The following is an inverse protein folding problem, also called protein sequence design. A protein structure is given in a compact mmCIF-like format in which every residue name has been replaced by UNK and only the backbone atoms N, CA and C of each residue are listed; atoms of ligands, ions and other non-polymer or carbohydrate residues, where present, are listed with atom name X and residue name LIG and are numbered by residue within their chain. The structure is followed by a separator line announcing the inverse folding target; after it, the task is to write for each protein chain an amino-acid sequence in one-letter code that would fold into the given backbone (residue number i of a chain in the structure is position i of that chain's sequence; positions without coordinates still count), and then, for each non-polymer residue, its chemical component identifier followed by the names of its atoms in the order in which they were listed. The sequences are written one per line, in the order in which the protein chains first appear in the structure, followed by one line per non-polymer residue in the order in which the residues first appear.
data_IF_244153380771
#
_entry.id   IF_244153380771
#
_cell.length_a   1.000
_cell.length_b   1.000
_cell.length_c   1.000
_cell.angle_alpha   90.00
_cell.angle_beta   90.00
_cell.angle_gamma   90.00
#
_symmetry.space_group_name_H-M   'P 1'
#
loop_
_entity.id
_entity.type
_entity.pdbx_description
1 polymer ?
2 polymer ?
3 non-polymer ?
4 water ?
#
# COMPACT_ATOMS: atom_id res chain seq x y z
N UNK A 2 -16.08 10.88 8.67
CA UNK A 2 -16.63 11.87 7.75
C UNK A 2 -17.43 12.95 8.48
N UNK A 3 -18.14 13.79 7.72
CA UNK A 3 -18.96 14.83 8.32
C UNK A 3 -20.20 14.24 8.96
N UNK A 4 -20.26 14.32 10.29
CA UNK A 4 -21.43 13.89 11.04
C UNK A 4 -21.33 12.46 11.56
N UNK A 5 -22.48 11.84 11.76
CA UNK A 5 -22.56 10.51 12.34
C UNK A 5 -22.72 9.43 11.28
N UNK A 6 -22.04 8.31 11.48
CA UNK A 6 -22.16 7.15 10.60
C UNK A 6 -22.36 5.90 11.43
N UNK A 7 -22.57 4.77 10.77
CA UNK A 7 -22.83 3.51 11.47
C UNK A 7 -21.56 2.72 11.75
N UNK A 8 -20.39 3.36 11.61
CA UNK A 8 -19.11 2.70 11.91
C UNK A 8 -18.32 3.48 12.95
N UNK A 9 -17.96 2.79 14.04
CA UNK A 9 -17.22 3.40 15.14
C UNK A 9 -15.75 2.99 15.08
N UNK A 10 -14.86 3.96 15.27
CA UNK A 10 -13.44 3.69 15.31
C UNK A 10 -12.89 3.95 16.71
N UNK A 11 -12.44 2.89 17.38
CA UNK A 11 -11.80 3.03 18.67
C UNK A 11 -10.30 3.16 18.46
N UNK A 13 -6.23 4.32 20.09
CA UNK A 13 -5.36 4.36 21.26
C UNK A 13 -5.67 3.25 22.24
N UNK A 15 -4.87 -0.28 21.58
CA UNK A 15 -3.82 -1.28 21.55
C UNK A 15 -2.61 -0.79 20.78
N UNK A 16 -1.49 -1.46 21.00
CA UNK A 16 -0.28 -1.25 20.21
C UNK A 16 0.01 -2.53 19.44
N UNK A 17 0.73 -2.43 18.32
CA UNK A 17 0.97 -3.59 17.45
C UNK A 17 1.52 -4.79 18.21
N UNK A 18 2.26 -4.54 19.29
CA UNK A 18 2.88 -5.61 20.06
C UNK A 18 1.83 -6.57 20.64
N UNK A 19 0.72 -6.03 21.12
CA UNK A 19 -0.31 -6.85 21.74
C UNK A 19 -1.01 -7.76 20.74
N UNK A 20 -1.01 -7.35 19.47
CA UNK A 20 -1.80 -8.03 18.45
C UNK A 20 -1.07 -9.22 17.83
N UNK A 21 0.21 -9.39 18.15
CA UNK A 21 0.99 -10.47 17.57
C UNK A 21 0.51 -11.84 18.04
N UNK A 22 0.14 -11.93 19.30
CA UNK A 22 -0.29 -13.21 19.89
C UNK A 22 -1.73 -13.52 19.50
N UNK A 23 -1.95 -14.73 18.98
CA UNK A 23 -3.28 -15.15 18.57
C UNK A 23 -4.21 -15.26 19.77
N UNK A 24 -3.67 -15.74 20.89
CA UNK A 24 -4.46 -15.90 22.11
C UNK A 24 -4.97 -14.55 22.60
N UNK A 25 -4.07 -13.56 22.64
CA UNK A 25 -4.43 -12.22 23.11
C UNK A 25 -5.35 -11.53 22.10
N UNK A 26 -5.10 -11.74 20.82
CA UNK A 26 -5.89 -11.11 19.76
C UNK A 26 -7.35 -11.54 19.85
N UNK A 27 -7.58 -12.85 19.83
CA UNK A 27 -8.94 -13.39 19.93
C UNK A 27 -9.66 -12.82 21.14
N UNK A 28 -8.94 -12.68 22.25
CA UNK A 28 -9.52 -12.06 23.45
C UNK A 28 -9.90 -10.59 23.29
N UNK A 29 -9.00 -9.81 22.69
CA UNK A 29 -9.28 -8.40 22.42
C UNK A 29 -10.52 -8.24 21.55
N UNK A 30 -10.72 -9.19 20.64
CA UNK A 30 -11.86 -9.15 19.74
C UNK A 30 -13.18 -9.28 20.50
N UNK A 31 -13.31 -10.33 21.30
CA UNK A 31 -14.55 -10.59 22.02
C UNK A 31 -14.81 -9.54 23.08
N UNK A 32 -13.75 -8.98 23.65
CA UNK A 32 -13.89 -7.92 24.64
C UNK A 32 -14.53 -6.68 24.02
N UNK A 33 -14.07 -6.30 22.84
CA UNK A 33 -14.64 -5.17 22.12
C UNK A 33 -16.08 -5.50 21.71
N UNK A 34 -16.28 -6.70 21.22
CA UNK A 34 -17.59 -7.13 20.76
C UNK A 34 -18.61 -7.08 21.89
N UNK A 35 -18.27 -7.71 23.01
CA UNK A 35 -19.18 -7.82 24.14
C UNK A 35 -19.55 -6.45 24.71
N UNK A 36 -18.56 -5.56 24.77
CA UNK A 36 -18.79 -4.21 25.29
C UNK A 36 -19.71 -3.43 24.36
N UNK A 37 -19.41 -3.48 23.06
CA UNK A 37 -20.22 -2.82 22.07
C UNK A 37 -21.59 -3.48 21.96
N UNK A 38 -21.65 -4.77 22.29
CA UNK A 38 -22.88 -5.53 22.18
C UNK A 38 -23.96 -5.00 23.14
N UNK A 39 -23.55 -4.13 24.06
CA UNK A 39 -24.49 -3.50 24.99
C UNK A 39 -25.28 -2.39 24.31
N UNK A 40 -24.87 -2.05 23.09
CA UNK A 40 -25.58 -1.13 22.24
C UNK A 40 -25.73 -1.84 20.91
N UNK A 41 -25.51 -3.14 20.93
CA UNK A 41 -24.98 -3.85 19.78
C UNK A 41 -25.92 -4.21 18.65
N UNK A 42 -26.03 -5.53 18.43
CA UNK A 42 -26.51 -6.08 17.18
C UNK A 42 -25.56 -5.59 16.10
N UNK A 43 -24.29 -5.52 16.49
CA UNK A 43 -23.24 -4.98 15.64
C UNK A 43 -23.05 -5.88 14.44
N UNK A 44 -22.84 -5.26 13.29
CA UNK A 44 -22.69 -5.98 12.04
C UNK A 44 -21.35 -6.72 11.97
N UNK A 45 -20.26 -6.02 12.29
CA UNK A 45 -18.94 -6.61 12.11
C UNK A 45 -17.85 -5.89 12.91
N UNK A 46 -16.69 -6.53 13.02
CA UNK A 46 -15.53 -5.93 13.67
C UNK A 46 -14.29 -6.14 12.80
N UNK A 47 -13.40 -5.15 12.81
CA UNK A 47 -12.13 -5.27 12.10
C UNK A 47 -10.98 -4.73 12.94
N UNK A 48 -10.03 -5.60 13.26
CA UNK A 48 -8.83 -5.20 13.98
C UNK A 48 -7.60 -5.64 13.19
N UNK A 49 -7.07 -4.75 12.33
CA UNK A 49 -5.91 -5.09 11.51
C UNK A 49 -4.64 -5.23 12.34
N UNK A 50 -3.76 -6.12 11.93
CA UNK A 50 -2.59 -6.48 12.73
C UNK A 50 -1.44 -6.95 11.85
N UNK A 51 -0.20 -6.60 12.23
CA UNK A 51 1.03 -7.03 11.54
C UNK A 51 1.11 -8.56 11.56
N UNK A 52 1.47 -9.27 10.48
CA UNK A 52 1.96 -8.74 9.19
C UNK A 52 3.01 -7.63 9.25
N UNK A 53 3.98 -7.80 10.14
CA UNK A 53 5.19 -6.98 10.12
C UNK A 53 6.16 -7.54 9.08
N UNK A 54 6.95 -6.66 8.44
CA UNK A 54 6.95 -5.24 8.72
C UNK A 54 6.14 -4.46 7.69
N UNK A 55 5.04 -5.04 7.23
CA UNK A 55 4.20 -4.40 6.22
C UNK A 55 3.61 -3.09 6.73
N UNK A 56 3.21 -3.06 7.99
CA UNK A 56 2.59 -1.86 8.56
C UNK A 56 1.32 -1.55 7.75
N UNK A 57 0.41 -2.51 7.77
CA UNK A 57 -0.85 -2.40 7.04
C UNK A 57 -1.72 -1.31 7.67
N UNK A 58 -2.42 -0.54 6.82
CA UNK A 58 -3.19 0.61 7.33
C UNK A 58 -4.24 0.23 8.37
N UNK A 59 -4.59 1.20 9.21
CA UNK A 59 -5.59 1.01 10.23
C UNK A 59 -5.09 0.21 11.42
N UNK A 60 -3.81 -0.16 11.38
CA UNK A 60 -3.23 -0.95 12.46
C UNK A 60 -3.01 -0.09 13.69
N UNK A 61 -3.52 -0.55 14.82
CA UNK A 61 -3.55 0.25 16.03
C UNK A 61 -4.93 0.86 16.22
N UNK A 62 -5.81 0.58 15.26
CA UNK A 62 -7.20 1.06 15.33
C UNK A 62 -8.15 -0.13 15.41
N UNK A 63 -9.34 0.12 15.96
CA UNK A 63 -10.36 -0.91 16.06
C UNK A 63 -11.66 -0.37 15.49
N UNK A 64 -12.20 -1.08 14.51
CA UNK A 64 -13.40 -0.64 13.81
C UNK A 64 -14.57 -1.53 14.19
N UNK A 65 -15.74 -0.93 14.39
CA UNK A 65 -16.94 -1.68 14.74
C UNK A 65 -18.13 -1.16 13.94
N UNK A 66 -18.67 -2.01 13.08
CA UNK A 66 -19.83 -1.63 12.28
C UNK A 66 -21.12 -1.97 13.01
N UNK A 67 -21.92 -0.95 13.28
CA UNK A 67 -23.22 -1.15 13.90
C UNK A 67 -24.30 -1.26 12.82
N UNK A 68 -25.48 -1.73 13.24
CA UNK A 68 -26.60 -1.90 12.33
C UNK A 68 -27.23 -0.56 11.95
N UNK A 69 -27.13 0.41 12.86
CA UNK A 69 -27.76 1.70 12.67
C UNK A 69 -26.85 2.85 13.07
N UNK A 70 -27.16 4.05 12.58
CA UNK A 70 -26.40 5.24 12.94
C UNK A 70 -26.66 5.60 14.41
N UNK A 71 -27.92 5.51 14.82
CA UNK A 71 -28.29 5.81 16.20
C UNK A 71 -27.48 4.96 17.17
N UNK A 72 -27.50 3.65 16.97
CA UNK A 72 -26.75 2.72 17.81
C UNK A 72 -25.30 3.14 17.93
N UNK A 73 -24.63 3.30 16.79
CA UNK A 73 -23.23 3.69 16.77
C UNK A 73 -23.01 4.97 17.56
N UNK A 74 -23.85 5.95 17.32
CA UNK A 74 -23.71 7.26 17.98
C UNK A 74 -23.82 7.13 19.49
N UNK A 75 -24.60 6.16 19.95
CA UNK A 75 -24.76 5.93 21.38
C UNK A 75 -23.56 5.16 21.93
N UNK A 76 -22.96 4.32 21.09
CA UNK A 76 -21.79 3.54 21.48
C UNK A 76 -20.61 4.46 21.75
N UNK A 78 -20.63 7.74 22.50
CA UNK A 78 -20.88 8.58 23.67
C UNK A 78 -20.54 7.82 24.95
N UNK A 79 -20.88 6.53 24.98
CA UNK A 79 -20.64 5.71 26.15
C UNK A 79 -19.20 5.23 26.28
N UNK A 80 -18.58 4.89 25.16
CA UNK A 80 -17.24 4.32 25.18
C UNK A 80 -16.15 5.39 25.25
N UNK A 81 -16.42 6.56 24.68
CA UNK A 81 -15.42 7.63 24.67
C UNK A 81 -15.14 8.11 26.09
N UNK A 82 -13.85 8.17 26.44
CA UNK A 82 -13.41 8.67 27.72
C UNK A 82 -13.15 7.53 28.68
N UNK A 83 -13.32 6.32 28.22
CA UNK A 83 -13.11 5.13 29.04
C UNK A 83 -11.69 4.62 28.91
N UNK A 84 -11.37 3.66 29.73
CA UNK A 84 -10.04 3.08 29.70
C UNK A 84 -10.04 1.70 29.07
N UNK A 85 -8.92 1.33 28.47
CA UNK A 85 -8.75 0.01 27.87
C UNK A 85 -7.32 -0.44 28.11
N UNK A 86 -7.15 -1.39 29.02
CA UNK A 86 -5.82 -1.79 29.48
C UNK A 86 -5.12 -0.57 30.07
N UNK A 87 -5.92 0.31 30.67
CA UNK A 87 -5.41 1.51 31.32
C UNK A 87 -5.10 2.64 30.34
N UNK A 88 -5.42 2.42 29.07
CA UNK A 88 -5.19 3.43 28.04
C UNK A 88 -6.47 4.20 27.74
N UNK A 89 -6.34 5.52 27.56
CA UNK A 89 -7.49 6.36 27.25
C UNK A 89 -8.09 5.98 25.90
N UNK A 90 -9.41 5.83 25.86
CA UNK A 90 -10.11 5.42 24.65
C UNK A 90 -10.57 6.63 23.85
N UNK A 91 -10.02 6.80 22.66
CA UNK A 91 -10.38 7.92 21.78
C UNK A 91 -11.28 7.42 20.65
N UNK A 92 -12.20 8.25 20.21
CA UNK A 92 -13.23 7.81 19.27
C UNK A 92 -13.53 8.80 18.13
N UNK A 93 -14.05 8.27 17.04
CA UNK A 93 -14.50 9.07 15.90
C UNK A 93 -15.43 8.23 15.02
N UNK A 94 -15.99 8.86 13.98
CA UNK A 94 -16.79 8.14 13.00
C UNK A 94 -16.00 7.88 11.72
N UNK A 95 -16.29 6.76 11.07
CA UNK A 95 -15.63 6.41 9.83
C UNK A 95 -16.62 6.25 8.69
N UNK A 96 -16.16 6.56 7.47
CA UNK A 96 -17.00 6.42 6.29
C UNK A 96 -17.28 4.95 6.03
N UNK A 97 -18.57 4.56 6.08
CA UNK A 97 -18.93 3.13 5.94
C UNK A 97 -18.50 2.55 4.59
N UNK A 98 -18.51 3.36 3.55
CA UNK A 98 -18.09 2.89 2.23
C UNK A 98 -16.61 2.52 2.27
N UNK A 99 -15.77 3.46 2.68
CA UNK A 99 -14.35 3.18 2.89
C UNK A 99 -14.16 1.87 3.67
N UNK A 100 -14.99 1.67 4.68
CA UNK A 100 -14.85 0.53 5.58
C UNK A 100 -15.18 -0.80 4.90
N UNK A 101 -16.22 -0.81 4.08
CA UNK A 101 -16.63 -2.02 3.39
C UNK A 101 -15.58 -2.43 2.36
N UNK A 102 -14.97 -1.43 1.71
CA UNK A 102 -13.92 -1.67 0.73
C UNK A 102 -12.60 -2.04 1.38
N UNK A 103 -12.61 -2.19 2.70
CA UNK A 103 -11.42 -2.54 3.45
C UNK A 103 -10.33 -1.48 3.32
N UNK A 104 -10.73 -0.22 3.20
CA UNK A 104 -9.81 0.90 3.19
C UNK A 104 -9.87 1.53 4.58
N UNK A 105 -9.14 0.93 5.52
CA UNK A 105 -9.32 1.21 6.94
C UNK A 105 -8.57 2.44 7.45
N UNK A 106 -9.33 3.46 7.81
CA UNK A 106 -8.76 4.66 8.43
C UNK A 106 -9.84 5.38 9.24
N UNK B 12 -12.25 -9.76 32.00
CA UNK B 12 -12.37 -8.80 30.91
C UNK B 12 -11.17 -7.87 30.87
N UNK B 13 -11.26 -6.83 30.04
CA UNK B 13 -10.18 -5.87 29.89
C UNK B 13 -10.66 -4.45 30.16
N UNK B 14 -11.98 -4.27 30.14
CA UNK B 14 -12.57 -2.94 30.02
C UNK B 14 -12.52 -2.17 31.34
N UNK B 15 -12.68 -0.85 31.27
CA UNK B 15 -12.61 -0.03 32.47
C UNK B 15 -13.96 0.52 32.87
N UNK B 16 -14.28 0.38 34.15
CA UNK B 16 -15.46 1.01 34.69
C UNK B 16 -15.12 1.83 35.92
N UNK B 17 -15.46 3.10 35.88
CA UNK B 17 -15.58 3.91 37.07
C UNK B 17 -16.95 3.69 37.69
N UNK B 26 -9.66 16.52 33.47
CA UNK B 26 -9.33 17.78 32.79
C UNK B 26 -8.30 17.60 31.69
N UNK B 27 -8.47 16.56 30.88
CA UNK B 27 -7.58 16.31 29.77
C UNK B 27 -8.12 16.84 28.46
N UNK B 29 -10.22 16.78 24.93
CA UNK B 29 -11.45 16.16 24.44
C UNK B 29 -11.17 14.78 23.85
N UNK B 30 -11.99 13.79 24.22
CA UNK B 30 -11.76 12.41 23.82
C UNK B 30 -12.31 12.12 22.43
N UNK B 31 -13.16 13.01 21.93
CA UNK B 31 -13.70 12.87 20.58
C UNK B 31 -12.91 13.74 19.61
N UNK B 32 -12.54 13.17 18.47
CA UNK B 32 -11.76 13.89 17.48
C UNK B 32 -12.59 15.00 16.84
N UNK B 33 -12.08 16.24 16.88
CA UNK B 33 -12.77 17.38 16.26
C UNK B 33 -13.19 17.07 14.81
N UNK B 34 -14.03 17.94 14.23
CA UNK B 34 -14.76 17.61 13.00
C UNK B 34 -13.89 17.26 11.79
N UNK B 35 -13.23 18.27 11.21
CA UNK B 35 -12.49 18.06 9.97
C UNK B 35 -10.99 18.17 10.16
N UNK B 36 -10.31 17.03 10.10
CA UNK B 36 -8.87 16.98 10.29
C UNK B 36 -8.22 16.08 9.26
N UNK B 37 -7.12 16.55 8.68
CA UNK B 37 -6.39 15.75 7.70
C UNK B 37 -5.85 14.49 8.38
N UNK B 38 -5.49 13.50 7.58
CA UNK B 38 -4.94 12.25 8.10
C UNK B 38 -3.77 12.54 9.03
N UNK B 39 -3.08 13.64 8.78
CA UNK B 39 -1.92 14.03 9.58
C UNK B 39 -2.35 14.77 10.84
N UNK B 40 -3.19 15.79 10.67
CA UNK B 40 -3.66 16.60 11.78
C UNK B 40 -4.35 15.73 12.84
N UNK B 41 -5.03 14.69 12.39
CA UNK B 41 -5.68 13.76 13.31
C UNK B 41 -4.63 12.96 14.08
N UNK B 42 -3.63 12.46 13.36
CA UNK B 42 -2.55 11.70 13.96
C UNK B 42 -1.84 12.55 15.02
N UNK B 43 -1.75 13.85 14.76
CA UNK B 43 -1.11 14.77 15.68
C UNK B 43 -1.95 14.92 16.95
N UNK B 44 -3.26 14.96 16.79
CA UNK B 44 -4.17 15.11 17.92
C UNK B 44 -4.08 13.92 18.86
N UNK B 45 -4.15 12.72 18.29
CA UNK B 45 -4.14 11.50 19.09
C UNK B 45 -2.79 11.29 19.79
N UNK B 46 -1.70 11.66 19.12
CA UNK B 46 -0.37 11.55 19.71
C UNK B 46 -0.20 12.59 20.82
N UNK B 47 -0.60 13.82 20.54
CA UNK B 47 -0.56 14.89 21.52
C UNK B 47 -1.37 14.53 22.75
N UNK B 48 -2.41 13.73 22.54
CA UNK B 48 -3.31 13.34 23.62
C UNK B 48 -2.70 12.23 24.47
N UNK B 49 -1.97 11.33 23.83
CA UNK B 49 -1.29 10.25 24.54
C UNK B 49 -0.12 10.81 25.33
N UNK B 50 0.61 11.73 24.70
CA UNK B 50 1.67 12.46 25.38
C UNK B 50 1.13 13.03 26.68
N UNK B 51 -0.13 13.47 26.62
CA UNK B 51 -0.78 14.08 27.78
C UNK B 51 -1.00 13.05 28.88
N UNK B 52 -1.61 11.92 28.51
CA UNK B 52 -1.95 10.88 29.48
C UNK B 52 -0.70 10.24 30.07
N UNK B 53 0.27 9.93 29.21
CA UNK B 53 1.52 9.32 29.65
C UNK B 53 2.24 10.19 30.67
N UNK B 54 2.25 11.50 30.43
CA UNK B 54 2.86 12.44 31.36
C UNK B 54 2.16 12.37 32.71
N UNK B 55 0.83 12.30 32.67
CA UNK B 55 0.04 12.23 33.88
C UNK B 55 0.31 10.95 34.65
N UNK B 56 0.31 9.82 33.95
CA UNK B 56 0.51 8.52 34.57
C UNK B 56 1.90 8.38 35.21
N UNK B 57 2.88 9.09 34.65
CA UNK B 57 4.24 9.04 35.18
C UNK B 57 4.44 10.06 36.30
N UNK B 58 3.58 11.07 36.35
CA UNK B 58 3.65 12.08 37.39
C UNK B 58 3.10 11.56 38.71
N UNK B 59 1.90 10.97 38.66
CA UNK B 59 1.20 10.54 39.86
C UNK B 59 2.07 9.67 40.78
N UNK B 60 2.60 8.54 40.30
CA UNK B 60 2.38 8.07 38.94
C UNK B 60 1.39 6.92 38.90
N UNK B 61 0.44 7.00 37.98
CA UNK B 61 -0.61 6.00 37.87
C UNK B 61 -0.26 4.95 36.83
N UNK B 62 0.51 3.95 37.24
CA UNK B 62 0.91 2.87 36.35
C UNK B 62 -0.26 1.91 36.15
N UNK B 63 -0.06 0.88 35.35
CA UNK B 63 -1.13 -0.06 35.04
C UNK B 63 -0.94 -1.41 35.71
N UNK B 64 -0.18 -1.43 36.80
CA UNK B 64 0.13 -2.68 37.48
C UNK B 64 -1.12 -3.29 38.11
N UNK B 65 -1.41 -4.55 37.76
CA UNK B 65 -2.54 -5.27 38.36
C UNK B 65 -2.29 -5.54 39.85
N UNK B 66 -3.35 -5.48 40.67
CA UNK B 66 -3.19 -5.63 42.13
C UNK B 66 -2.62 -6.98 42.55
N UNK B 67 -3.05 -8.05 41.90
CA UNK B 67 -2.60 -9.40 42.27
C UNK B 67 -1.72 -10.02 41.18
N UNK B 68 -0.71 -10.80 41.59
CA UNK B 68 0.24 -11.42 40.67
C UNK B 68 -0.31 -12.67 39.96
N UNK B 69 -1.60 -12.69 39.67
CA UNK B 69 -2.22 -13.82 38.99
C UNK B 69 -2.26 -13.58 37.49
N UNK B 70 -2.68 -12.37 37.10
CA UNK B 70 -2.75 -12.00 35.70
C UNK B 70 -1.40 -11.49 35.19
N UNK B 71 -0.47 -11.26 36.11
CA UNK B 71 0.85 -10.76 35.74
C UNK B 71 1.65 -11.83 35.01
N UNK B 73 5.01 -14.01 34.12
CA UNK B 73 6.08 -14.49 34.99
C UNK B 73 7.18 -13.45 35.12
N UNK B 75 10.92 -11.85 35.58
CA UNK B 75 12.27 -12.24 35.18
C UNK B 75 13.15 -12.49 36.40
N UNK B 76 14.31 -13.10 36.20
CA UNK B 76 15.25 -13.32 37.28
C UNK B 76 15.66 -11.97 37.85
N UNK B 77 15.63 -11.83 39.19
CA UNK B 77 15.94 -10.55 39.83
C UNK B 77 17.44 -10.20 39.78
N UNK B 78 17.73 -8.93 39.49
CA UNK B 78 19.10 -8.43 39.55
C UNK B 78 19.18 -7.32 40.58
N UNK B 79 20.32 -7.23 41.28
CA UNK B 79 20.46 -6.31 42.40
C UNK B 79 21.68 -5.41 42.26
N UNK B 80 21.72 -4.36 43.07
CA UNK B 80 22.88 -3.48 43.14
C UNK B 80 23.77 -3.86 44.31
N UNK B 81 24.77 -3.04 44.62
CA UNK B 81 25.74 -3.37 45.65
C UNK B 81 25.16 -3.27 47.06
N UNK B 82 24.04 -2.56 47.20
CA UNK B 82 23.34 -2.46 48.48
C UNK B 82 22.40 -3.64 48.68
N UNK B 83 22.25 -4.46 47.65
CA UNK B 83 21.34 -5.58 47.70
C UNK B 83 19.94 -5.21 47.25
N UNK B 84 19.77 -3.95 46.82
CA UNK B 84 18.48 -3.47 46.36
C UNK B 84 18.20 -3.93 44.93
N UNK B 85 17.02 -4.52 44.73
CA UNK B 85 16.63 -5.00 43.40
C UNK B 85 16.46 -3.82 42.45
N UNK B 86 16.96 -3.98 41.23
CA UNK B 86 16.92 -2.93 40.23
C UNK B 86 15.74 -3.09 39.28
N UNK B 87 15.46 -4.33 38.88
CA UNK B 87 14.40 -4.59 37.92
C UNK B 87 13.10 -5.02 38.58
N UNK B 88 12.52 -4.11 39.36
CA UNK B 88 11.25 -4.36 40.01
C UNK B 88 10.15 -4.27 38.97
N UNK B 89 8.97 -4.77 39.33
CA UNK B 89 7.80 -4.64 38.47
C UNK B 89 7.60 -3.17 38.11
N UNK B 90 7.57 -2.32 39.12
CA UNK B 90 7.34 -0.89 38.92
C UNK B 90 8.36 -0.28 37.97
N UNK B 91 9.63 -0.62 38.15
CA UNK B 91 10.68 -0.09 37.30
C UNK B 91 10.46 -0.52 35.86
N UNK B 92 10.19 -1.81 35.67
CA UNK B 92 9.95 -2.35 34.33
C UNK B 92 8.76 -1.67 33.66
N UNK B 93 7.68 -1.51 34.41
CA UNK B 93 6.45 -0.94 33.85
C UNK B 93 6.62 0.55 33.58
N UNK B 94 7.34 1.24 34.44
CA UNK B 94 7.58 2.67 34.26
C UNK B 94 8.49 2.88 33.05
N UNK B 95 9.29 1.86 32.73
CA UNK B 95 10.16 1.91 31.57
C UNK B 95 9.36 1.95 30.29
N UNK B 96 8.42 1.02 30.14
CA UNK B 96 7.58 0.94 28.95
C UNK B 96 6.88 2.26 28.68
N UNK B 97 6.27 2.83 29.71
CA UNK B 97 5.58 4.10 29.59
C UNK B 97 6.54 5.18 29.10
N UNK B 98 7.71 5.26 29.73
CA UNK B 98 8.73 6.22 29.31
C UNK B 98 9.16 5.96 27.87
N UNK B 99 9.17 4.69 27.47
CA UNK B 99 9.60 4.31 26.14
C UNK B 99 8.58 4.74 25.08
N UNK B 100 7.32 4.44 25.34
CA UNK B 100 6.24 4.80 24.44
C UNK B 100 6.14 6.31 24.30
N UNK B 101 6.25 7.01 25.43
CA UNK B 101 6.17 8.46 25.44
C UNK B 101 7.30 9.07 24.63
N UNK B 102 8.49 8.51 24.77
CA UNK B 102 9.66 8.97 24.03
C UNK B 102 9.43 8.87 22.53
N UNK B 103 9.03 7.68 22.07
CA UNK B 103 8.79 7.46 20.65
C UNK B 103 7.71 8.39 20.09
N UNK B 104 6.66 8.60 20.87
CA UNK B 104 5.58 9.49 20.48
C UNK B 104 6.10 10.93 20.36
N UNK B 105 6.87 11.36 21.36
CA UNK B 105 7.49 12.68 21.33
C UNK B 105 8.43 12.77 20.13
N UNK B 106 9.20 11.72 19.92
CA UNK B 106 10.15 11.67 18.81
C UNK B 106 9.42 11.61 17.47
N UNK B 107 8.22 11.04 17.46
CA UNK B 107 7.43 10.98 16.24
C UNK B 107 7.11 12.38 15.74
N UNK B 109 8.90 14.94 16.25
CA UNK B 109 10.13 15.66 15.97
C UNK B 109 10.26 15.81 14.46
N UNK B 110 9.80 14.79 13.73
CA UNK B 110 9.82 14.81 12.28
C UNK B 110 8.49 15.32 11.74
N UNK B 111 7.89 16.24 12.49
CA UNK B 111 6.61 16.84 12.14
C UNK B 111 6.70 18.36 12.25
N UNK B 112 7.40 18.80 13.29
CA UNK B 112 7.17 20.09 13.94
C UNK B 112 6.66 21.24 13.08
N UNK B 113 5.48 21.77 13.44
CA UNK B 113 5.01 23.08 12.99
C UNK B 113 5.57 24.15 13.93
N UNK B 114 6.88 24.12 14.15
CA UNK B 114 7.51 25.00 15.12
C UNK B 114 6.95 24.74 16.52
N UNK B 115 6.62 23.49 16.79
CA UNK B 115 6.09 23.10 18.10
C UNK B 115 7.22 22.99 19.14
N UNK B 116 7.18 23.85 20.15
CA UNK B 116 8.23 23.94 21.15
C UNK B 116 8.36 22.67 21.98
N UNK B 117 9.53 22.01 21.90
CA UNK B 117 9.82 20.83 22.71
C UNK B 117 9.83 21.16 24.21
N UNK B 118 9.19 20.30 25.03
CA UNK B 118 9.16 20.48 26.49
C UNK B 118 10.52 20.24 27.16
N UNK B 119 11.30 19.33 26.59
CA UNK B 119 12.63 19.02 27.10
C UNK B 119 12.59 18.17 28.38
N UNK B 120 11.40 17.70 28.74
CA UNK B 120 11.24 16.83 29.90
C UNK B 120 11.80 15.44 29.61
N UNK C 2 2.23 -4.14 -0.34
CA UNK C 2 0.90 -3.91 0.25
C UNK C 2 0.00 -5.13 0.15
N UNK C 3 -0.71 -5.45 1.23
CA UNK C 3 -1.63 -6.58 1.23
C UNK C 3 -2.70 -6.39 0.17
N UNK C 4 -3.17 -5.15 0.01
CA UNK C 4 -4.23 -4.86 -0.93
C UNK C 4 -4.03 -3.52 -1.63
N UNK C 5 -5.14 -2.84 -1.89
CA UNK C 5 -5.12 -1.61 -2.67
C UNK C 5 -4.56 -0.42 -1.89
N UNK C 6 -3.88 0.47 -2.61
CA UNK C 6 -3.33 1.69 -2.03
C UNK C 6 -3.57 2.84 -3.01
N UNK C 7 -3.12 4.04 -2.65
CA UNK C 7 -3.35 5.21 -3.49
C UNK C 7 -2.27 5.41 -4.56
N UNK C 8 -1.29 4.51 -4.60
CA UNK C 8 -0.22 4.60 -5.60
C UNK C 8 -0.28 3.43 -6.57
N UNK C 9 -0.40 3.75 -7.86
CA UNK C 9 -0.49 2.73 -8.91
C UNK C 9 0.84 2.58 -9.64
N UNK C 10 1.19 1.35 -9.98
CA UNK C 10 2.41 1.07 -10.73
C UNK C 10 2.09 0.38 -12.05
N UNK C 11 2.37 1.08 -13.15
CA UNK C 11 2.18 0.54 -14.48
C UNK C 11 3.48 -0.10 -14.97
N UNK C 13 5.59 -2.85 -17.85
CA UNK C 13 5.62 -3.35 -19.22
C UNK C 13 5.06 -2.33 -20.21
N UNK C 15 6.89 0.68 -21.24
CA UNK C 15 7.95 1.27 -22.05
C UNK C 15 9.24 0.48 -21.92
N UNK C 16 10.03 0.48 -22.98
CA UNK C 16 11.38 -0.04 -22.93
C UNK C 16 12.33 1.08 -22.53
N UNK C 17 13.49 0.72 -21.95
CA UNK C 17 14.46 1.74 -21.52
C UNK C 17 14.91 2.67 -22.65
N UNK C 18 14.69 2.26 -23.90
CA UNK C 18 15.08 3.07 -25.05
C UNK C 18 14.19 4.30 -25.21
N UNK C 19 12.92 4.17 -24.81
CA UNK C 19 11.95 5.24 -25.03
C UNK C 19 12.14 6.37 -24.02
N UNK C 20 12.68 6.04 -22.86
CA UNK C 20 12.88 7.04 -21.80
C UNK C 20 14.06 7.95 -22.08
N UNK C 21 15.08 7.41 -22.76
CA UNK C 21 16.33 8.13 -22.97
C UNK C 21 16.09 9.44 -23.72
N UNK C 22 15.30 9.38 -24.78
CA UNK C 22 14.95 10.57 -25.55
C UNK C 22 14.25 11.57 -24.63
N UNK C 23 14.78 12.79 -24.55
CA UNK C 23 14.23 13.82 -23.68
C UNK C 23 12.87 14.29 -24.18
N UNK C 24 12.72 14.31 -25.51
CA UNK C 24 11.49 14.82 -26.13
C UNK C 24 10.26 14.00 -25.75
N UNK C 25 10.25 12.73 -26.12
CA UNK C 25 9.06 11.89 -25.96
C UNK C 25 8.82 11.53 -24.49
N UNK C 26 9.81 11.75 -23.64
CA UNK C 26 9.62 11.48 -22.22
C UNK C 26 8.55 12.39 -21.64
N UNK C 27 8.72 13.69 -21.83
CA UNK C 27 7.74 14.66 -21.38
C UNK C 27 6.37 14.37 -21.98
N UNK C 28 6.37 13.74 -23.16
CA UNK C 28 5.13 13.35 -23.82
C UNK C 28 4.47 12.18 -23.11
N UNK C 29 5.22 11.10 -22.91
CA UNK C 29 4.70 9.91 -22.27
C UNK C 29 4.16 10.22 -20.89
N UNK C 30 4.81 11.15 -20.20
CA UNK C 30 4.35 11.59 -18.88
C UNK C 30 2.94 12.16 -18.95
N UNK C 31 2.66 12.93 -20.00
CA UNK C 31 1.37 13.57 -20.17
C UNK C 31 0.34 12.61 -20.76
N UNK C 32 0.80 11.66 -21.55
CA UNK C 32 -0.09 10.66 -22.14
C UNK C 32 -0.63 9.79 -21.01
N UNK C 33 0.26 9.37 -20.12
CA UNK C 33 -0.13 8.57 -18.96
C UNK C 33 -0.99 9.39 -18.01
N UNK C 34 -0.57 10.62 -17.74
CA UNK C 34 -1.30 11.51 -16.84
C UNK C 34 -2.71 11.76 -17.34
N UNK C 35 -2.84 12.06 -18.62
CA UNK C 35 -4.15 12.35 -19.22
C UNK C 35 -5.08 11.15 -19.14
N UNK C 36 -4.51 9.95 -19.24
CA UNK C 36 -5.32 8.74 -19.20
C UNK C 36 -5.72 8.40 -17.77
N UNK C 37 -4.81 8.61 -16.82
CA UNK C 37 -5.08 8.36 -15.41
C UNK C 37 -6.02 9.42 -14.86
N UNK C 38 -5.90 10.64 -15.35
CA UNK C 38 -6.60 11.78 -14.75
C UNK C 38 -8.09 11.84 -15.09
N UNK C 39 -8.62 10.81 -15.73
CA UNK C 39 -10.06 10.72 -15.97
C UNK C 39 -10.70 9.75 -14.97
N UNK C 40 -9.86 9.12 -14.16
CA UNK C 40 -10.33 8.30 -13.05
C UNK C 40 -10.27 9.09 -11.77
N UNK C 41 -9.81 10.33 -11.86
CA UNK C 41 -9.59 11.18 -10.71
C UNK C 41 -8.45 12.14 -10.99
N UNK C 42 -8.14 13.01 -10.03
CA UNK C 42 -7.05 13.97 -10.24
C UNK C 42 -5.72 13.38 -9.82
N UNK C 43 -4.69 13.65 -10.62
CA UNK C 43 -3.35 13.10 -10.37
C UNK C 43 -2.53 14.05 -9.50
N UNK C 44 -2.22 13.60 -8.28
CA UNK C 44 -1.43 14.39 -7.35
C UNK C 44 0.01 14.51 -7.82
N UNK C 45 0.60 13.38 -8.20
CA UNK C 45 1.96 13.37 -8.73
C UNK C 45 2.18 12.14 -9.61
N UNK C 46 3.35 12.08 -10.23
CA UNK C 46 3.69 10.99 -11.13
C UNK C 46 5.20 10.90 -11.27
N UNK C 47 5.73 9.67 -11.23
CA UNK C 47 7.15 9.43 -11.39
C UNK C 47 7.43 8.38 -12.45
N UNK C 48 8.33 8.69 -13.38
CA UNK C 48 8.83 7.71 -14.33
C UNK C 48 10.35 7.70 -14.30
N UNK C 49 10.94 6.85 -13.45
CA UNK C 49 12.40 6.78 -13.29
C UNK C 49 13.12 6.76 -14.63
N UNK C 50 14.26 7.44 -14.73
CA UNK C 50 14.96 7.55 -15.99
C UNK C 50 16.48 7.47 -15.82
N UNK C 51 17.16 6.84 -16.81
CA UNK C 51 18.62 6.69 -16.83
C UNK C 51 19.32 7.86 -17.49
N UNK C 53 23.33 5.85 -17.67
CA UNK C 53 23.83 4.70 -18.42
C UNK C 53 23.67 3.40 -17.62
N UNK C 54 24.78 2.90 -17.08
CA UNK C 54 24.78 1.62 -16.40
C UNK C 54 24.44 1.71 -14.93
N UNK C 55 23.97 2.87 -14.49
CA UNK C 55 23.54 3.06 -13.10
C UNK C 55 22.40 2.10 -12.77
N UNK C 56 21.62 1.72 -13.78
CA UNK C 56 20.48 0.83 -13.61
C UNK C 56 19.49 1.39 -12.59
N UNK C 57 19.18 2.68 -12.72
CA UNK C 57 18.29 3.37 -11.79
C UNK C 57 17.13 2.49 -11.32
N UNK C 58 16.88 2.45 -10.00
CA UNK C 58 15.80 1.64 -9.44
C UNK C 58 14.41 2.15 -9.86
N UNK C 59 13.61 1.25 -10.43
CA UNK C 59 12.26 1.60 -10.86
C UNK C 59 12.16 1.87 -12.35
N UNK C 60 13.31 1.97 -13.02
CA UNK C 60 13.33 2.24 -14.45
C UNK C 60 12.68 1.10 -15.24
N UNK C 61 11.72 1.44 -16.09
CA UNK C 61 10.93 0.46 -16.79
C UNK C 61 9.55 0.36 -16.15
N UNK C 62 9.33 1.18 -15.13
CA UNK C 62 8.04 1.23 -14.46
C UNK C 62 7.52 2.66 -14.43
N UNK C 63 6.20 2.80 -14.34
CA UNK C 63 5.59 4.12 -14.24
C UNK C 63 4.73 4.17 -12.98
N UNK C 64 4.94 5.19 -12.16
CA UNK C 64 4.23 5.34 -10.90
C UNK C 64 3.30 6.55 -10.94
N UNK C 65 2.09 6.41 -10.42
CA UNK C 65 1.11 7.49 -10.41
C UNK C 65 0.41 7.59 -9.07
N UNK C 66 0.52 8.75 -8.43
CA UNK C 66 -0.12 8.97 -7.14
C UNK C 66 -1.43 9.75 -7.31
N UNK C 67 -2.51 9.21 -6.75
CA UNK C 67 -3.80 9.87 -6.77
C UNK C 67 -4.08 10.47 -5.39
N UNK C 68 -5.27 11.02 -5.20
CA UNK C 68 -5.65 11.65 -3.94
C UNK C 68 -6.34 10.68 -2.99
N UNK C 69 -7.00 9.67 -3.53
CA UNK C 69 -7.70 8.69 -2.71
C UNK C 69 -7.42 7.28 -3.23
N UNK C 70 -7.63 6.29 -2.37
CA UNK C 70 -7.41 4.89 -2.75
C UNK C 70 -8.39 4.45 -3.83
N UNK C 71 -9.64 4.93 -3.75
CA UNK C 71 -10.66 4.51 -4.69
C UNK C 71 -10.35 4.99 -6.11
N UNK C 72 -9.85 6.21 -6.25
CA UNK C 72 -9.47 6.74 -7.54
C UNK C 72 -8.36 5.90 -8.17
N UNK C 73 -7.47 5.39 -7.34
CA UNK C 73 -6.39 4.55 -7.82
C UNK C 73 -6.92 3.18 -8.22
N UNK C 74 -7.85 2.65 -7.43
CA UNK C 74 -8.47 1.36 -7.76
C UNK C 74 -9.18 1.45 -9.09
N UNK C 75 -9.96 2.51 -9.28
CA UNK C 75 -10.66 2.74 -10.53
C UNK C 75 -9.66 2.73 -11.69
N UNK C 76 -8.64 3.57 -11.58
CA UNK C 76 -7.58 3.63 -12.59
C UNK C 76 -6.94 2.27 -12.79
N UNK C 78 -8.14 -0.97 -12.18
CA UNK C 78 -9.03 -1.90 -12.87
C UNK C 78 -9.36 -1.44 -14.29
N UNK C 79 -9.17 -0.15 -14.55
CA UNK C 79 -9.50 0.41 -15.85
C UNK C 79 -8.40 0.23 -16.87
N UNK C 80 -7.15 0.48 -16.44
CA UNK C 80 -6.00 0.45 -17.34
C UNK C 80 -5.43 -0.95 -17.52
N UNK C 81 -5.63 -1.82 -16.53
CA UNK C 81 -4.99 -3.13 -16.55
C UNK C 81 -5.56 -3.98 -17.69
N UNK C 82 -4.68 -4.52 -18.51
CA UNK C 82 -5.09 -5.36 -19.62
C UNK C 82 -5.23 -4.58 -20.90
N UNK C 83 -5.20 -3.25 -20.78
CA UNK C 83 -5.21 -2.38 -21.96
C UNK C 83 -3.90 -2.54 -22.70
N UNK C 84 -3.68 -1.72 -23.72
CA UNK C 84 -2.45 -1.76 -24.49
C UNK C 84 -1.84 -0.36 -24.63
N UNK C 85 -0.56 -0.26 -24.31
CA UNK C 85 0.18 0.98 -24.44
C UNK C 85 1.25 0.81 -25.50
N UNK C 86 1.05 1.41 -26.67
CA UNK C 86 1.94 1.20 -27.81
C UNK C 86 2.00 -0.28 -28.15
N UNK C 87 0.82 -0.92 -28.17
CA UNK C 87 0.70 -2.34 -28.49
C UNK C 87 1.31 -3.28 -27.45
N UNK C 88 1.69 -2.72 -26.31
CA UNK C 88 2.23 -3.53 -25.22
C UNK C 88 1.16 -3.71 -24.14
N UNK C 89 0.91 -4.96 -23.76
CA UNK C 89 -0.11 -5.26 -22.76
C UNK C 89 0.26 -4.67 -21.40
N UNK C 90 -0.62 -3.82 -20.88
CA UNK C 90 -0.36 -3.14 -19.63
C UNK C 90 -0.51 -4.08 -18.44
N UNK C 91 0.49 -4.06 -17.56
CA UNK C 91 0.48 -4.87 -16.35
C UNK C 91 0.48 -3.95 -15.14
N UNK C 92 -0.27 -4.30 -14.10
CA UNK C 92 -0.49 -3.38 -12.99
C UNK C 92 -0.37 -4.02 -11.61
N UNK C 93 -0.14 -3.18 -10.61
CA UNK C 93 -0.12 -3.59 -9.21
C UNK C 93 -0.17 -2.34 -8.34
N UNK C 94 -0.51 -2.53 -7.07
CA UNK C 94 -0.44 -1.45 -6.11
C UNK C 94 0.90 -1.50 -5.40
N UNK C 95 1.34 -0.37 -4.85
CA UNK C 95 2.58 -0.35 -4.10
C UNK C 95 2.51 0.55 -2.87
N UNK C 96 3.41 0.29 -1.92
CA UNK C 96 3.47 1.05 -0.68
C UNK C 96 3.68 2.54 -0.94
N UNK C 97 2.75 3.38 -0.43
CA UNK C 97 2.86 4.83 -0.63
C UNK C 97 4.02 5.48 0.14
N UNK C 98 4.28 5.03 1.36
CA UNK C 98 5.38 5.58 2.14
C UNK C 98 6.70 5.39 1.40
N UNK C 99 6.88 4.20 0.83
CA UNK C 99 8.06 3.90 0.04
C UNK C 99 8.14 4.80 -1.19
N UNK C 100 6.98 5.15 -1.74
CA UNK C 100 6.93 6.00 -2.92
C UNK C 100 7.35 7.44 -2.61
N UNK C 101 6.98 7.92 -1.42
CA UNK C 101 7.29 9.29 -1.03
C UNK C 101 8.74 9.44 -0.59
N UNK C 102 9.37 8.35 -0.18
CA UNK C 102 10.80 8.36 0.12
C UNK C 102 11.63 8.11 -1.12
N UNK C 103 10.94 7.87 -2.24
CA UNK C 103 11.59 7.69 -3.54
C UNK C 103 12.34 6.36 -3.67
N UNK C 104 12.03 5.43 -2.76
CA UNK C 104 12.51 4.06 -2.92
C UNK C 104 11.56 3.35 -3.88
N UNK C 105 11.83 3.50 -5.17
CA UNK C 105 10.89 3.09 -6.21
C UNK C 105 10.88 1.58 -6.47
N UNK C 106 9.72 0.96 -6.21
CA UNK C 106 9.49 -0.43 -6.57
C UNK C 106 8.00 -0.71 -6.64
N UNK D 11 -2.86 11.28 -31.67
CA UNK D 11 -2.43 9.88 -31.68
C UNK D 11 -1.88 9.47 -30.32
N UNK D 12 -2.76 8.99 -29.45
CA UNK D 12 -2.37 8.55 -28.12
C UNK D 12 -1.86 7.12 -28.18
N UNK D 13 -0.88 6.80 -27.34
CA UNK D 13 -0.35 5.45 -27.24
C UNK D 13 -1.38 4.49 -26.67
N UNK D 14 -2.32 5.03 -25.89
CA UNK D 14 -3.41 4.23 -25.32
C UNK D 14 -4.38 3.79 -26.39
N UNK D 15 -4.70 2.50 -26.41
CA UNK D 15 -5.68 1.97 -27.33
C UNK D 15 -7.09 2.40 -26.97
N UNK D 16 -8.05 2.06 -27.83
CA UNK D 16 -9.44 2.36 -27.57
C UNK D 16 -10.01 1.21 -26.76
N UNK D 17 -10.07 1.45 -25.46
CA UNK D 17 -10.85 0.63 -24.51
C UNK D 17 -10.73 -0.88 -24.67
N UNK D 24 -11.05 -15.85 -27.09
CA UNK D 24 -9.90 -16.73 -27.05
C UNK D 24 -9.33 -16.82 -25.63
N UNK D 25 -8.14 -17.41 -25.50
CA UNK D 25 -7.50 -17.55 -24.20
C UNK D 25 -6.74 -16.28 -23.82
N UNK D 26 -6.86 -15.86 -22.55
CA UNK D 26 -6.17 -14.66 -22.07
C UNK D 26 -4.70 -14.91 -21.74
N UNK D 27 -4.32 -16.18 -21.62
CA UNK D 27 -2.96 -16.53 -21.27
C UNK D 27 -2.72 -16.36 -19.78
N UNK D 29 -2.71 -13.88 -16.21
CA UNK D 29 -3.37 -12.72 -15.61
C UNK D 29 -2.53 -11.46 -15.77
N UNK D 30 -3.20 -10.33 -15.98
CA UNK D 30 -2.51 -9.07 -16.19
C UNK D 30 -2.23 -8.35 -14.87
N UNK D 31 -2.90 -8.79 -13.80
CA UNK D 31 -2.60 -8.29 -12.46
C UNK D 31 -1.56 -9.18 -11.81
N UNK D 32 -0.57 -8.57 -11.19
CA UNK D 32 0.53 -9.32 -10.58
C UNK D 32 0.10 -9.97 -9.27
N UNK D 33 0.38 -11.28 -9.11
CA UNK D 33 0.06 -12.01 -7.88
C UNK D 33 0.71 -11.38 -6.65
N UNK D 34 0.14 -11.64 -5.46
CA UNK D 34 0.60 -11.06 -4.19
C UNK D 34 1.92 -11.66 -3.71
N UNK D 35 2.70 -10.86 -2.99
CA UNK D 35 3.95 -11.30 -2.39
C UNK D 35 4.77 -12.22 -3.27
N UNK D 36 5.50 -11.62 -4.21
CA UNK D 36 6.41 -12.37 -5.07
C UNK D 36 7.81 -11.78 -4.93
N UNK D 37 8.81 -12.65 -4.79
CA UNK D 37 10.19 -12.19 -4.75
C UNK D 37 10.43 -11.23 -5.90
N UNK D 38 11.07 -10.10 -5.61
CA UNK D 38 11.32 -9.10 -6.63
C UNK D 38 11.80 -9.75 -7.93
N UNK D 39 12.53 -10.85 -7.79
CA UNK D 39 13.01 -11.59 -8.95
C UNK D 39 11.86 -12.27 -9.68
N UNK D 40 11.03 -13.00 -8.92
CA UNK D 40 9.88 -13.68 -9.50
C UNK D 40 8.91 -12.71 -10.15
N UNK D 41 8.92 -11.46 -9.69
CA UNK D 41 8.08 -10.43 -10.27
C UNK D 41 8.48 -10.17 -11.71
N UNK D 42 9.77 -9.91 -11.93
CA UNK D 42 10.29 -9.72 -13.28
C UNK D 42 9.98 -10.93 -14.14
N UNK D 43 10.37 -12.11 -13.65
CA UNK D 43 10.13 -13.36 -14.36
C UNK D 43 8.68 -13.43 -14.82
N UNK D 44 7.77 -12.89 -14.01
CA UNK D 44 6.35 -12.92 -14.36
C UNK D 44 6.04 -11.97 -15.51
N UNK D 45 6.66 -10.79 -15.50
CA UNK D 45 6.50 -9.83 -16.59
C UNK D 45 6.97 -10.44 -17.91
N UNK D 46 8.23 -10.91 -17.92
CA UNK D 46 8.86 -11.41 -19.13
C UNK D 46 8.09 -12.60 -19.72
N UNK D 47 7.63 -13.51 -18.86
CA UNK D 47 6.82 -14.63 -19.30
C UNK D 47 5.58 -14.11 -20.01
N UNK D 48 5.01 -13.04 -19.46
CA UNK D 48 3.78 -12.47 -19.98
C UNK D 48 4.03 -11.76 -21.31
N UNK D 49 5.14 -11.04 -21.40
CA UNK D 49 5.50 -10.34 -22.63
C UNK D 49 5.81 -11.36 -23.74
N UNK D 50 6.67 -12.31 -23.42
CA UNK D 50 7.03 -13.37 -24.37
C UNK D 50 5.78 -14.01 -24.96
N UNK D 51 4.88 -14.47 -24.10
CA UNK D 51 3.65 -15.11 -24.53
C UNK D 51 2.88 -14.21 -25.50
N UNK D 52 2.77 -12.93 -25.15
CA UNK D 52 2.07 -11.98 -26.00
C UNK D 52 2.79 -11.79 -27.34
N UNK D 53 4.12 -11.76 -27.31
CA UNK D 53 4.91 -11.60 -28.52
C UNK D 53 4.73 -12.81 -29.42
N UNK D 54 4.80 -14.01 -28.83
CA UNK D 54 4.67 -15.24 -29.59
C UNK D 54 3.31 -15.28 -30.29
N UNK D 55 2.28 -14.80 -29.61
CA UNK D 55 0.94 -14.71 -30.19
C UNK D 55 0.97 -13.84 -31.45
N UNK D 56 1.44 -12.61 -31.30
CA UNK D 56 1.51 -11.65 -32.40
C UNK D 56 2.20 -12.28 -33.62
N UNK D 57 3.29 -13.00 -33.37
CA UNK D 57 4.05 -13.63 -34.45
C UNK D 57 3.17 -14.63 -35.21
N UNK D 58 2.66 -15.63 -34.49
CA UNK D 58 1.87 -16.68 -35.13
C UNK D 58 0.64 -16.13 -35.84
N UNK D 59 -0.24 -15.48 -35.06
CA UNK D 59 -1.48 -14.93 -35.61
C UNK D 59 -1.19 -13.85 -36.64
N UNK D 60 -0.01 -13.25 -36.56
CA UNK D 60 0.40 -12.24 -37.51
C UNK D 60 -0.27 -10.90 -37.24
N UNK D 61 -0.48 -10.59 -35.96
CA UNK D 61 -1.04 -9.29 -35.57
C UNK D 61 -0.03 -8.19 -35.90
N UNK D 62 1.06 -8.15 -35.16
CA UNK D 62 2.15 -7.22 -35.44
C UNK D 62 1.74 -5.75 -35.27
N UNK D 63 0.49 -5.51 -34.89
CA UNK D 63 -0.02 -4.16 -34.74
C UNK D 63 0.43 -3.17 -35.81
N UNK D 64 0.13 -3.50 -37.06
CA UNK D 64 0.42 -2.59 -38.18
C UNK D 64 -0.83 -1.78 -38.51
N UNK D 65 -0.79 -0.45 -38.25
CA UNK D 65 -1.95 0.40 -38.52
C UNK D 65 -2.58 0.08 -39.88
N UNK D 66 -3.81 -0.44 -39.89
CA UNK D 66 -4.46 -0.84 -41.15
C UNK D 66 -4.64 0.34 -42.10
N UNK D 67 -4.89 1.52 -41.55
CA UNK D 67 -5.03 2.73 -42.36
C UNK D 67 -3.68 3.38 -42.63
N UNK D 68 -3.23 3.35 -43.89
CA UNK D 68 -1.91 3.91 -44.24
C UNK D 68 -1.72 5.33 -43.72
N UNK D 69 -2.81 6.09 -43.64
CA UNK D 69 -2.76 7.45 -43.12
C UNK D 69 -2.10 7.47 -41.74
N UNK D 70 -2.41 6.46 -40.93
CA UNK D 70 -1.86 6.35 -39.58
C UNK D 70 -0.41 5.89 -39.62
N UNK D 71 -0.11 4.97 -40.52
CA UNK D 71 1.23 4.42 -40.62
C UNK D 71 2.28 5.51 -40.83
N UNK D 73 5.81 6.87 -42.85
CA UNK D 73 6.33 6.76 -44.23
C UNK D 73 7.21 5.53 -44.41
N UNK D 75 10.05 3.03 -46.23
CA UNK D 75 11.35 3.24 -46.86
C UNK D 75 11.35 2.81 -48.32
N UNK D 76 12.32 3.28 -49.09
CA UNK D 76 12.46 2.84 -50.47
C UNK D 76 12.80 1.36 -50.48
N UNK D 77 12.04 0.56 -51.26
CA UNK D 77 12.18 -0.90 -51.25
C UNK D 77 13.59 -1.39 -51.58
N UNK D 78 14.00 -2.48 -50.94
CA UNK D 78 15.30 -3.09 -51.19
C UNK D 78 15.07 -4.54 -51.64
N UNK D 79 15.77 -4.95 -52.68
CA UNK D 79 15.53 -6.25 -53.30
C UNK D 79 16.74 -7.18 -53.19
N UNK D 80 16.46 -8.48 -53.15
CA UNK D 80 17.52 -9.48 -53.23
C UNK D 80 17.82 -9.78 -54.70
N UNK D 81 18.75 -10.68 -54.96
CA UNK D 81 19.17 -10.98 -56.33
C UNK D 81 18.02 -11.48 -57.20
N UNK D 82 17.03 -12.12 -56.56
CA UNK D 82 15.89 -12.66 -57.30
C UNK D 82 14.78 -11.63 -57.49
N UNK D 83 15.07 -10.37 -57.18
CA UNK D 83 14.12 -9.30 -57.39
C UNK D 83 12.97 -9.33 -56.40
N UNK D 84 13.16 -10.06 -55.30
CA UNK D 84 12.16 -10.11 -54.24
C UNK D 84 12.49 -9.07 -53.18
N UNK D 85 11.45 -8.39 -52.68
CA UNK D 85 11.67 -7.34 -51.69
C UNK D 85 11.99 -7.95 -50.32
N UNK D 86 12.87 -7.28 -49.58
CA UNK D 86 13.32 -7.77 -48.28
C UNK D 86 12.82 -6.91 -47.14
N UNK D 87 12.96 -5.60 -47.29
CA UNK D 87 12.61 -4.66 -46.22
C UNK D 87 11.12 -4.33 -46.21
N UNK D 88 10.28 -5.31 -46.49
CA UNK D 88 8.84 -5.10 -46.46
C UNK D 88 8.39 -4.88 -45.01
N UNK D 89 7.32 -4.11 -44.83
CA UNK D 89 6.86 -3.75 -43.48
C UNK D 89 6.64 -4.99 -42.63
N UNK D 90 6.08 -6.03 -43.23
CA UNK D 90 5.82 -7.29 -42.54
C UNK D 90 7.11 -7.85 -41.93
N UNK D 91 8.23 -7.65 -42.61
CA UNK D 91 9.52 -8.17 -42.17
C UNK D 91 10.15 -7.22 -41.16
N UNK D 92 9.96 -5.93 -41.40
CA UNK D 92 10.52 -4.90 -40.55
C UNK D 92 9.92 -4.98 -39.15
N UNK D 93 8.60 -5.10 -39.09
CA UNK D 93 7.89 -5.19 -37.82
C UNK D 93 8.21 -6.47 -37.06
N UNK D 94 8.11 -7.61 -37.74
CA UNK D 94 8.39 -8.90 -37.13
C UNK D 94 9.80 -8.96 -36.57
N UNK D 95 10.74 -8.27 -37.23
CA UNK D 95 12.14 -8.30 -36.81
C UNK D 95 12.28 -7.70 -35.41
N UNK D 96 11.77 -6.50 -35.21
CA UNK D 96 11.85 -5.82 -33.93
C UNK D 96 11.18 -6.63 -32.84
N UNK D 97 10.12 -7.35 -33.20
CA UNK D 97 9.40 -8.18 -32.24
C UNK D 97 10.22 -9.43 -31.89
N UNK D 98 10.77 -10.07 -32.91
CA UNK D 98 11.59 -11.27 -32.71
C UNK D 98 12.87 -10.93 -31.94
N UNK D 99 13.31 -9.69 -32.05
CA UNK D 99 14.44 -9.22 -31.26
C UNK D 99 14.04 -9.10 -29.80
N UNK D 100 12.98 -8.34 -29.53
CA UNK D 100 12.50 -8.15 -28.17
C UNK D 100 12.28 -9.50 -27.51
N UNK D 101 11.59 -10.39 -28.20
CA UNK D 101 11.30 -11.73 -27.68
C UNK D 101 12.56 -12.53 -27.44
N UNK D 102 13.63 -12.17 -28.16
CA UNK D 102 14.91 -12.85 -27.97
C UNK D 102 15.65 -12.32 -26.75
N UNK D 103 15.71 -11.00 -26.59
CA UNK D 103 16.39 -10.41 -25.45
C UNK D 103 15.68 -10.77 -24.15
N UNK D 104 14.39 -11.02 -24.24
CA UNK D 104 13.59 -11.44 -23.08
C UNK D 104 13.78 -12.93 -22.79
N UNK D 105 14.08 -13.71 -23.82
CA UNK D 105 14.33 -15.14 -23.62
C UNK D 105 15.67 -15.36 -22.93
N UNK D 106 16.65 -14.54 -23.27
CA UNK D 106 17.95 -14.60 -22.61
C UNK D 106 17.79 -14.22 -21.15
N UNK D 107 17.05 -13.14 -20.91
CA UNK D 107 16.82 -12.66 -19.56
C UNK D 107 16.16 -13.76 -18.75
N UNK D 109 16.39 -17.10 -19.23
CA UNK D 109 17.36 -18.14 -18.92
C UNK D 109 18.18 -17.73 -17.71
N UNK D 110 18.60 -16.47 -17.67
CA UNK D 110 19.40 -15.95 -16.58
C UNK D 110 18.61 -16.02 -15.27
N UNK D 111 17.32 -15.70 -15.35
CA UNK D 111 16.45 -15.76 -14.19
C UNK D 111 16.27 -17.19 -13.70
N UNK D 112 16.11 -18.11 -14.65
CA UNK D 112 15.94 -19.52 -14.31
C UNK D 112 16.75 -20.43 -15.23
N UNK D 113 17.71 -21.17 -14.66
CA UNK D 113 18.48 -22.14 -15.45
C UNK D 113 17.57 -23.01 -16.32
N UNK D 114 16.48 -23.50 -15.73
CA UNK D 114 15.51 -24.30 -16.46
C UNK D 114 14.51 -23.39 -17.16
N UNK D 115 15.00 -22.61 -18.12
CA UNK D 115 14.17 -21.65 -18.84
C UNK D 115 12.97 -22.30 -19.52
N UNK D 116 11.85 -21.58 -19.54
CA UNK D 116 10.64 -22.05 -20.21
C UNK D 116 10.92 -22.28 -21.68
N UNK D 117 10.70 -23.52 -22.15
CA UNK D 117 10.96 -23.89 -23.55
C UNK D 117 10.46 -22.87 -24.55
N UNK D 118 11.31 -22.49 -25.52
CA UNK D 118 10.88 -21.59 -26.59
C UNK D 118 9.67 -22.13 -27.34
N UNK D 120 8.38 -22.97 -31.04
CA UNK D 120 8.60 -22.57 -32.42
C UNK D 120 9.77 -21.60 -32.56
N UNK D 121 9.98 -20.80 -31.52
CA UNK D 121 11.09 -19.84 -31.50
C UNK D 121 12.40 -20.48 -31.93
N UNK D 122 13.05 -19.87 -32.92
CA UNK D 122 14.35 -20.34 -33.39
C UNK D 122 15.42 -19.35 -32.95
N UNK D 123 16.36 -19.80 -32.09
CA UNK D 123 17.37 -18.88 -31.55
C UNK D 123 18.30 -18.30 -32.62
N UNK D 124 18.35 -16.96 -32.72
CA UNK D 124 19.29 -16.29 -33.62
C UNK D 124 20.56 -15.86 -32.87
#
# INVERSE_FOLDING_TARGET
GPLGSTEVLCLXNXVLPEELLDDEEYEEIVEDVRDECSKYGLVKSIEIPRPVDGVEVPGCGKIFVEFTSVFDCQKAXQGLTGRKFANRVVVTKYCDPDSYHRRDFW
GPLGSSKKRKRSRWNQDTXEQKTVIPGXPTVIPPGLTREQERAYIVQLQIEDLTRKLRTGDLGIPPNPEDRXPXPEPIYNSEGKRLNTREFRTRKKLEEERHNLITEXVALNPDFKPPADYKPP
GPLGSTEVLCLXNXVLPEELLDDEEYEEIVEDVRDECSKYGLVKSIEIPRPVDGVEVPGCGKIFVEFTSVFDCQKAXQGLTGRKFANRVVVTKYCDPDSYHRRDFW
GPLGSSKKRKRSRWNQDTXEQKTVIPGXPTVIPPGLTREQERAYIVQLQIEDLTRKLRTGDLGIPPNPEDRXPXPEPIYNSEGKRLNTREFRTRKKLEEERHNLITEXVALNPDFKPPADYKPP
#
